data_IF_097720899083
#
_entry.id   IF_097720899083
#
_cell.length_a   1.000
_cell.length_b   1.000
_cell.length_c   1.000
_cell.angle_alpha   90.00
_cell.angle_beta   90.00
_cell.angle_gamma   90.00
#
_symmetry.space_group_name_H-M   'P 1'
#
loop_
_entity.id
_entity.type
_entity.pdbx_description
1 polymer ?
#
# COMPACT_ATOMS: atom_id res chain seq x y z
N UNK A 1 20.36 4.95 1.25
CA UNK A 1 21.16 6.68 1.41
C UNK A 1 19.58 6.87 1.41
N UNK A 2 19.12 7.46 2.38
CA UNK A 2 17.58 7.95 2.28
C UNK A 2 17.53 9.41 2.27
N UNK A 3 16.72 9.35 1.18
CA UNK A 3 16.52 11.20 0.88
C UNK A 3 15.59 11.39 1.85
N UNK A 4 16.12 12.26 2.28
CA UNK A 4 15.56 12.45 3.87
C UNK A 4 14.71 13.85 1.99
N UNK A 5 13.47 13.76 1.88
CA UNK A 5 12.51 15.40 1.62
C UNK A 5 12.65 16.35 2.64
N UNK A 6 13.60 16.99 1.87
CA UNK A 6 13.71 18.50 2.85
C UNK A 6 11.86 18.87 2.45
N UNK A 7 11.00 19.29 3.67
CA UNK A 7 10.22 19.87 3.57
C UNK A 7 9.57 21.12 3.33
N UNK A 8 9.81 21.68 2.79
CA UNK A 8 9.82 22.64 2.22
C UNK A 8 10.22 23.29 1.05
N UNK A 9 10.09 22.28 -0.20
CA UNK A 9 9.78 22.22 -1.54
C UNK A 9 9.12 21.05 -2.31
N UNK A 10 8.37 20.77 -1.97
CA UNK A 10 7.36 19.93 -2.83
C UNK A 10 6.81 20.11 -3.59
N UNK A 11 6.85 19.87 -4.72
CA UNK A 11 6.46 20.23 -5.95
C UNK A 11 4.89 19.70 -6.00
N UNK A 12 4.15 20.64 -5.67
CA UNK A 12 2.66 20.43 -5.60
C UNK A 12 1.81 20.34 -6.49
N UNK A 13 1.34 19.11 -6.98
CA UNK A 13 0.40 19.35 -7.99
C UNK A 13 -0.52 19.95 -8.17
N UNK A 14 -0.89 20.16 -9.45
CA UNK A 14 -2.15 21.44 -9.73
C UNK A 14 -3.40 20.60 -9.61
N UNK A 15 -4.43 21.16 -9.13
CA UNK A 15 -5.82 20.52 -9.70
C UNK A 15 -6.44 21.15 -10.72
N UNK A 16 -6.69 20.64 -11.81
CA UNK A 16 -7.03 20.67 -13.00
C UNK A 16 -8.66 21.32 -12.56
N UNK A 17 -9.33 22.46 -13.57
CA UNK A 17 -10.52 22.87 -13.56
C UNK A 17 -11.67 21.82 -13.40
N UNK A 18 -13.16 22.21 -12.41
CA UNK A 18 -13.85 21.04 -12.12
C UNK A 18 -14.29 20.68 -13.81
N UNK A 19 -14.23 19.28 -13.99
CA UNK A 19 -14.44 18.77 -15.26
C UNK A 19 -16.06 18.91 -15.40
N UNK A 20 -16.78 19.06 -14.77
CA UNK A 20 -18.64 19.54 -15.09
C UNK A 20 -18.72 20.83 -13.90
N UNK A 21 -19.53 22.33 -13.95
CA UNK A 21 -19.82 23.10 -13.38
C UNK A 21 -21.03 22.68 -12.70
N UNK A 22 -21.78 21.64 -12.15
CA UNK A 22 -23.05 21.77 -11.71
C UNK A 22 -22.40 21.58 -9.81
N UNK A 23 -22.19 23.15 -9.56
CA UNK A 23 -22.17 23.09 -8.24
C UNK A 23 -23.26 23.26 -7.69
N UNK A 24 -23.92 22.63 -6.59
CA UNK A 24 -25.40 23.22 -6.15
C UNK A 24 -24.86 24.64 -5.76
N UNK A 25 -26.12 25.20 -6.03
CA UNK A 25 -26.03 26.91 -5.47
C UNK A 25 -25.87 26.70 -4.25
N UNK A 26 -26.25 26.15 -3.14
CA UNK A 26 -26.20 26.05 -1.81
C UNK A 26 -25.67 24.57 -1.29
N UNK A 27 -24.22 24.77 -1.37
CA UNK A 27 -24.31 23.71 -0.66
C UNK A 27 -24.33 22.80 0.65
N UNK A 28 -25.03 22.27 1.31
CA UNK A 28 -25.42 21.47 2.50
C UNK A 28 -24.04 20.75 2.90
N UNK A 29 -23.37 21.46 4.50
CA UNK A 29 -22.37 20.36 5.17
C UNK A 29 -21.53 20.83 5.14
N UNK A 30 -20.53 20.36 5.74
CA UNK A 30 -18.96 20.67 5.48
C UNK A 30 -18.37 20.16 4.36
N UNK A 31 -17.56 20.64 3.74
CA UNK A 31 -16.93 19.93 2.68
C UNK A 31 -15.82 19.23 2.88
N UNK A 32 -16.15 17.87 2.49
CA UNK A 32 -15.23 16.60 2.17
C UNK A 32 -14.68 16.31 0.84
N UNK A 33 -13.43 16.08 0.66
CA UNK A 33 -13.00 15.84 -0.84
C UNK A 33 -12.96 13.95 -0.27
N UNK A 34 -13.30 13.13 -1.45
CA UNK A 34 -13.28 11.96 -1.47
C UNK A 34 -12.63 11.41 -2.93
N UNK A 35 -11.40 10.62 -2.73
CA UNK A 35 -10.47 10.05 -3.46
C UNK A 35 -11.45 9.30 -4.46
N UNK A 36 -11.62 9.24 -5.78
CA UNK A 36 -12.60 8.93 -6.80
C UNK A 36 -11.68 8.16 -7.42
N UNK A 37 -12.23 6.58 -7.64
CA UNK A 37 -11.58 5.87 -8.37
C UNK A 37 -11.91 5.40 -9.83
N UNK A 38 -13.44 5.67 -9.56
CA UNK A 38 -14.71 5.17 -10.50
C UNK A 38 -14.89 3.88 -10.04
N UNK A 39 -14.32 3.23 -9.11
CA UNK A 39 -15.28 1.57 -8.40
C UNK A 39 -16.05 1.79 -7.82
N UNK A 40 -16.61 0.61 -7.02
CA UNK A 40 -17.77 1.00 -6.43
C UNK A 40 -17.51 1.11 -4.98
N UNK A 41 -16.46 0.97 -4.59
CA UNK A 41 -15.72 1.26 -2.95
C UNK A 41 -15.79 2.87 -2.98
N UNK A 42 -15.47 3.32 -3.85
CA UNK A 42 -14.67 4.81 -4.01
C UNK A 42 -16.29 5.65 -3.87
N UNK A 43 -17.48 5.23 -5.18
CA UNK A 43 -18.68 5.60 -5.32
C UNK A 43 -19.69 5.88 -4.17
N UNK A 44 -19.67 5.02 -3.78
CA UNK A 44 -20.34 4.17 -2.20
C UNK A 44 -19.72 5.17 -1.46
N UNK A 45 -18.83 5.52 -0.90
CA UNK A 45 -18.04 6.21 0.03
C UNK A 45 -18.44 7.56 -0.14
N UNK A 46 -18.39 8.12 -1.63
CA UNK A 46 -18.94 9.64 -2.00
C UNK A 46 -20.43 9.53 -1.41
N UNK A 47 -21.30 8.49 -2.01
CA UNK A 47 -22.87 8.81 -1.66
C UNK A 47 -23.55 8.63 0.37
N UNK A 48 -22.30 7.75 1.02
CA UNK A 48 -22.48 7.68 2.49
C UNK A 48 -22.31 9.00 2.91
N UNK A 49 -21.53 9.72 2.73
CA UNK A 49 -21.03 10.80 2.94
C UNK A 49 -22.19 12.05 2.98
N UNK A 50 -22.87 11.88 1.51
CA UNK A 50 -24.10 12.77 1.26
C UNK A 50 -25.18 12.41 2.37
N UNK A 51 -25.48 11.19 2.26
CA UNK A 51 -26.60 10.56 3.26
C UNK A 51 -26.10 10.85 4.96
N UNK A 52 -24.88 11.21 5.14
CA UNK A 52 -24.94 11.85 6.51
C UNK A 52 -24.63 13.12 6.67
N UNK A 53 -24.67 14.45 5.75
CA UNK A 53 -24.71 15.46 5.61
C UNK A 53 -23.85 16.09 4.87
N UNK A 54 -22.42 15.81 4.62
CA UNK A 54 -21.17 16.05 4.59
C UNK A 54 -21.59 16.68 2.74
N UNK A 55 -20.65 17.70 2.30
CA UNK A 55 -20.93 18.15 0.93
C UNK A 55 -18.97 17.16 0.31
N UNK A 56 -19.83 16.18 -0.37
CA UNK A 56 -18.34 15.81 -1.15
C UNK A 56 -17.90 16.43 -2.45
N UNK A 57 -16.63 16.40 -2.57
CA UNK A 57 -15.86 16.63 -3.47
C UNK A 57 -14.82 15.52 -4.18
N UNK A 58 -15.53 15.54 -5.22
CA UNK A 58 -14.46 14.43 -6.04
C UNK A 58 -13.03 14.50 -6.69
N UNK A 59 -11.79 13.10 -6.08
CA UNK A 59 -10.71 14.44 -6.64
C UNK A 59 -9.97 12.82 -7.12
N UNK A 60 -9.68 12.87 -8.56
CA UNK A 60 -8.72 11.64 -9.34
C UNK A 60 -7.78 11.90 -9.33
N UNK A 61 -6.53 11.31 -9.14
CA UNK A 61 -5.61 11.34 -9.88
C UNK A 61 -4.93 10.85 -10.66
N UNK A 62 -4.69 11.95 -11.72
CA UNK A 62 -3.52 11.12 -13.00
C UNK A 62 -2.57 10.43 -12.78
N UNK A 63 -2.16 9.00 -13.43
CA UNK A 63 -1.31 8.42 -13.04
C UNK A 63 -1.14 8.20 -14.42
N UNK A 64 0.20 7.89 -14.83
CA UNK A 64 0.64 7.52 -16.31
C UNK A 64 0.23 6.24 -16.36
N UNK A 65 0.28 6.00 -18.24
CA UNK A 65 -0.31 4.96 -18.74
C UNK A 65 1.54 4.47 -18.70
N UNK A 66 1.93 3.23 -18.88
CA UNK A 66 3.15 2.40 -18.50
C UNK A 66 3.00 1.68 -20.14
N UNK A 67 4.01 1.84 -21.31
CA UNK A 67 3.76 1.15 -22.42
C UNK A 67 4.36 -0.14 -22.29
N UNK A 68 3.78 -0.59 -22.76
CA UNK A 68 4.21 -2.14 -22.39
C UNK A 68 3.09 -3.19 -22.04
N UNK A 69 2.45 -2.50 -21.83
CA UNK A 69 1.43 -3.43 -20.50
C UNK A 69 0.17 -3.31 -21.52
N UNK A 70 -0.18 -3.69 -22.52
CA UNK A 70 -0.99 -4.13 -23.68
C UNK A 70 -2.57 -4.24 -23.69
N UNK A 71 -3.15 -2.74 -22.72
CA UNK A 71 -4.71 -2.52 -22.42
C UNK A 71 -4.08 -0.91 -21.81
N UNK A 72 -4.40 -0.21 -23.11
CA UNK A 72 -5.19 0.86 -22.35
C UNK A 72 -6.32 1.06 -21.92
N UNK A 73 -5.71 0.53 -20.26
CA UNK A 73 -7.37 1.14 -19.54
C UNK A 73 -7.52 3.08 -19.46
N UNK A 74 -8.56 2.68 -20.28
CA UNK A 74 -8.86 4.91 -20.01
C UNK A 74 -8.83 4.62 -18.55
N UNK A 75 -7.93 5.30 -18.01
CA UNK A 75 -7.86 6.13 -16.99
C UNK A 75 -8.79 6.34 -16.56
N UNK A 76 -8.67 5.63 -14.87
CA UNK A 76 -9.75 5.46 -13.84
C UNK A 76 -10.52 7.24 -13.87
N UNK A 77 -10.15 7.88 -14.08
CA UNK A 77 -10.54 9.58 -14.12
C UNK A 77 -11.81 9.57 -14.82
N UNK A 78 -12.11 8.81 -15.79
CA UNK A 78 -13.14 8.96 -17.32
C UNK A 78 -14.61 8.79 -16.22
N UNK A 79 -14.11 7.36 -15.41
CA UNK A 79 -15.42 6.40 -15.09
C UNK A 79 -15.73 7.12 -13.56
N UNK A 80 -14.51 8.06 -12.69
CA UNK A 80 -14.94 8.45 -11.61
C UNK A 80 -15.79 10.02 -11.92
N UNK A 81 -15.40 10.77 -12.92
CA UNK A 81 -16.05 12.16 -13.21
C UNK A 81 -17.43 11.55 -13.59
N UNK A 82 -17.82 10.56 -14.47
CA UNK A 82 -19.11 10.14 -14.46
C UNK A 82 -19.74 9.75 -13.60
N UNK A 83 -19.45 9.16 -12.34
CA UNK A 83 -19.79 8.71 -11.14
C UNK A 83 -20.20 10.31 -10.76
N UNK A 84 -19.33 11.21 -10.38
CA UNK A 84 -19.52 12.40 -9.48
C UNK A 84 -20.51 13.43 -10.35
N UNK A 85 -20.64 13.39 -11.95
CA UNK A 85 -21.65 13.78 -12.65
C UNK A 85 -22.81 13.62 -11.74
N UNK A 86 -22.97 12.05 -11.83
CA UNK A 86 -24.38 10.97 -11.65
C UNK A 86 -25.02 11.61 -10.24
N UNK A 87 -24.27 11.68 -9.52
CA UNK A 87 -23.99 11.94 -7.66
C UNK A 87 -24.23 13.91 -7.77
N UNK A 88 -24.33 14.28 -8.84
CA UNK A 88 -24.09 16.36 -8.54
C UNK A 88 -22.98 16.24 -8.05
N UNK A 89 -21.96 15.74 -7.80
CA UNK A 89 -20.81 16.63 -6.66
C UNK A 89 -19.99 17.25 -7.49
N UNK A 90 -19.10 17.93 -7.51
CA UNK A 90 -17.87 18.39 -8.20
C UNK A 90 -16.72 17.38 -8.04
N UNK A 91 -15.92 17.70 -9.88
CA UNK A 91 -14.89 16.51 -9.64
C UNK A 91 -13.78 17.25 -10.34
N UNK A 92 -12.61 17.27 -9.36
CA UNK A 92 -11.08 17.64 -9.71
C UNK A 92 -10.36 16.53 -10.56
N UNK A 93 -9.39 16.42 -11.22
CA UNK A 93 -8.07 15.69 -11.46
C UNK A 93 -7.07 16.45 -10.58
N UNK A 94 -6.20 15.67 -10.49
CA UNK A 94 -4.86 16.31 -10.04
C UNK A 94 -3.77 15.30 -10.54
N UNK A 95 -2.93 16.18 -11.39
CA UNK A 95 -1.89 16.09 -12.47
C UNK A 95 -0.62 15.34 -11.37
N UNK A 96 -0.69 13.79 -11.17
CA UNK A 96 0.79 13.26 -10.36
C UNK A 96 1.44 12.84 -11.48
N UNK A 97 1.24 12.35 -12.93
CA UNK A 97 2.04 11.32 -13.56
C UNK A 97 3.42 11.59 -13.25
N UNK A 98 3.87 12.95 -12.95
CA UNK A 98 5.26 13.01 -13.05
C UNK A 98 5.74 12.29 -11.22
N UNK A 99 5.46 12.32 -10.49
CA UNK A 99 5.38 12.03 -9.50
C UNK A 99 5.51 10.66 -8.74
N UNK A 100 4.22 10.26 -9.78
CA UNK A 100 3.99 9.03 -9.23
C UNK A 100 4.99 8.21 -9.96
N UNK A 101 5.72 8.59 -11.06
CA UNK A 101 6.78 8.16 -12.09
C UNK A 101 7.60 7.74 -10.66
N UNK A 102 8.26 9.13 -10.82
CA UNK A 102 9.39 9.44 -9.43
C UNK A 102 9.58 8.47 -8.04
N UNK A 103 8.08 8.63 -7.53
CA UNK A 103 7.99 8.56 -5.79
C UNK A 103 7.21 6.82 -5.92
N UNK A 104 6.86 6.67 -7.32
CA UNK A 104 6.02 4.83 -6.87
C UNK A 104 6.88 4.29 -7.94
N UNK A 105 6.59 4.45 -9.58
CA UNK A 105 7.28 3.18 -10.54
C UNK A 105 9.08 3.29 -10.23
N UNK A 106 9.52 4.29 -10.34
CA UNK A 106 11.06 4.30 -10.23
C UNK A 106 11.43 4.05 -9.16
N UNK A 107 11.21 3.51 -7.79
CA UNK A 107 11.50 2.99 -6.46
C UNK A 107 10.96 1.40 -6.69
N UNK A 108 9.90 1.40 -7.09
CA UNK A 108 10.06 -0.36 -7.15
C UNK A 108 10.26 -0.60 -8.27
N UNK A 109 10.65 0.05 -9.63
CA UNK A 109 11.98 -0.94 -10.32
C UNK A 109 13.38 -1.11 -9.80
N UNK A 110 14.09 0.25 -9.12
CA UNK A 110 14.88 0.19 -8.22
C UNK A 110 15.18 -0.93 -7.34
N UNK A 111 13.67 -1.54 -6.35
CA UNK A 111 13.82 -2.37 -5.29
C UNK A 111 14.53 -3.47 -6.25
N UNK A 112 13.44 -4.47 -7.51
CA UNK A 112 13.62 -5.13 -7.84
C UNK A 112 14.72 -5.90 -7.96
N UNK A 113 15.57 -4.88 -8.98
CA UNK A 113 16.89 -4.69 -9.50
C UNK A 113 17.76 -5.18 -8.02
N UNK A 114 17.20 -4.54 -6.64
CA UNK A 114 18.61 -4.62 -5.87
C UNK A 114 18.03 -5.51 -5.21
N UNK A 115 17.16 -6.62 -6.03
CA UNK A 115 16.63 -8.12 -5.61
C UNK A 115 15.89 -7.80 -4.33
N UNK A 116 15.28 -7.27 -3.77
CA UNK A 116 14.14 -6.46 -2.99
C UNK A 116 12.64 -6.73 -3.95
N UNK A 117 11.54 -6.84 -2.44
CA UNK A 117 10.02 -7.25 -3.09
C UNK A 117 9.75 -5.89 -2.44
N UNK A 118 9.24 -5.26 -3.33
CA UNK A 118 8.73 -3.81 -2.90
C UNK A 118 7.14 -3.86 -2.98
N UNK A 119 6.18 -2.95 -2.16
CA UNK A 119 4.81 -3.05 -1.83
C UNK A 119 4.42 -1.46 -2.34
N UNK A 120 4.23 -1.37 -3.87
CA UNK A 120 4.10 -0.10 -4.28
C UNK A 120 2.70 0.53 -3.83
N UNK A 121 2.10 -0.15 -3.11
CA UNK A 121 0.56 0.46 -2.71
C UNK A 121 0.93 1.15 -1.65
N UNK A 122 1.86 0.69 -0.84
CA UNK A 122 1.92 1.82 0.99
C UNK A 122 2.88 2.97 0.03
N UNK A 123 3.75 3.12 -0.79
CA UNK A 123 4.66 4.12 -1.14
C UNK A 123 3.49 4.92 -1.52
N UNK A 124 2.52 4.42 -2.36
CA UNK A 124 1.12 5.78 -3.56
C UNK A 124 0.52 5.97 -2.26
N UNK A 125 0.08 5.21 -1.11
CA UNK A 125 -0.82 5.75 0.05
C UNK A 125 0.10 6.87 0.89
N UNK A 126 1.25 6.57 1.16
CA UNK A 126 2.33 7.44 2.10
C UNK A 126 2.55 8.47 1.66
N UNK A 127 3.31 8.35 0.30
CA UNK A 127 3.43 9.79 -0.27
C UNK A 127 2.31 10.00 -0.94
N UNK A 128 1.89 9.74 -1.43
CA UNK A 128 0.90 10.59 -3.02
C UNK A 128 -0.37 10.81 -2.22
N UNK A 129 -1.05 10.04 -2.07
CA UNK A 129 -3.00 9.77 -1.86
C UNK A 129 -2.92 10.95 -0.14
N UNK A 130 -1.80 10.18 0.84
CA UNK A 130 -2.34 10.89 1.72
C UNK A 130 -1.61 11.97 2.56
N UNK A 131 -0.17 12.50 1.63
CA UNK A 131 0.47 13.25 2.00
C UNK A 131 0.17 14.41 0.43
N UNK A 132 0.42 14.27 -0.47
CA UNK A 132 0.77 15.24 -1.77
C UNK A 132 -0.53 15.49 -2.17
N UNK A 133 -1.25 14.64 -2.33
CA UNK A 133 -2.50 14.96 -2.73
C UNK A 133 -3.43 15.74 -1.92
N UNK A 134 -3.70 15.11 -0.88
CA UNK A 134 -3.99 15.94 0.50
C UNK A 134 -3.63 17.53 0.40
N UNK A 135 -2.53 17.38 0.60
CA UNK A 135 -2.28 18.65 0.51
C UNK A 135 -1.96 19.61 -0.35
N UNK A 136 -2.21 18.99 -1.66
CA UNK A 136 -2.93 20.15 -3.16
C UNK A 136 -4.16 20.40 -2.90
N UNK A 137 -5.11 19.47 -2.30
CA UNK A 137 -6.42 19.64 -2.24
C UNK A 137 -6.15 20.64 -1.13
N UNK A 138 -5.75 20.54 0.11
CA UNK A 138 -5.97 21.69 1.06
C UNK A 138 -5.78 22.71 0.94
N UNK A 139 -4.50 22.89 0.26
CA UNK A 139 -3.63 24.11 -0.69
C UNK A 139 -4.64 24.84 -1.17
N UNK A 140 -5.71 24.04 -2.24
CA UNK A 140 -6.00 25.11 -3.29
C UNK A 140 -7.51 24.79 -3.36
N UNK A 141 -8.41 23.98 -2.63
CA UNK A 141 -9.95 23.82 -2.39
C UNK A 141 -9.68 24.00 -1.18
N UNK A 142 -8.81 24.49 0.00
CA UNK A 142 -9.38 24.95 0.95
C UNK A 142 -10.07 23.85 2.13
N UNK A 143 -9.79 22.76 1.56
CA UNK A 143 -10.83 21.59 2.17
C UNK A 143 -9.92 20.44 2.87
N UNK A 144 -9.77 20.47 4.42
CA UNK A 144 -9.01 19.59 5.21
C UNK A 144 -9.46 18.15 5.09
N UNK A 145 -10.86 17.48 5.52
CA UNK A 145 -11.23 16.37 5.16
C UNK A 145 -11.39 15.93 4.38
N UNK A 146 -10.95 14.74 4.16
CA UNK A 146 -10.30 13.55 2.80
C UNK A 146 -11.04 12.32 3.21
N UNK A 147 -11.95 11.84 2.69
CA UNK A 147 -12.42 10.05 2.47
C UNK A 147 -11.83 9.50 1.92
N UNK A 148 -11.88 8.38 1.49
CA UNK A 148 -11.69 6.94 0.58
C UNK A 148 -12.02 6.15 1.19
N UNK A 149 -12.41 4.87 -0.36
CA UNK A 149 -13.05 4.05 -0.26
C UNK A 149 -11.68 2.88 0.16
N UNK A 150 -11.31 3.07 1.22
CA UNK A 150 -10.13 1.91 1.76
C UNK A 150 -11.12 0.76 2.67
N UNK A 151 -10.55 -0.12 3.19
CA UNK A 151 -11.57 -0.79 4.02
C UNK A 151 -10.67 -1.04 4.96
N UNK A 152 -10.81 0.36 5.85
CA UNK A 152 -9.93 0.29 7.41
C UNK A 152 -10.36 1.17 8.18
N UNK A 153 -10.67 1.72 9.31
CA UNK A 153 -11.30 2.51 10.18
C UNK A 153 -10.30 3.14 11.03
N UNK A 154 -11.07 4.69 10.82
CA UNK A 154 -10.39 6.00 11.73
C UNK A 154 -11.49 6.01 13.20
N UNK A 155 -10.89 5.80 14.26
CA UNK A 155 -11.92 6.08 15.30
C UNK A 155 -11.26 6.72 16.46
N UNK A 156 -12.24 7.60 16.57
CA UNK A 156 -11.70 8.61 18.27
C UNK A 156 -11.86 7.60 19.35
N UNK A 157 -10.85 7.64 20.36
CA UNK A 157 -11.07 7.25 21.37
C UNK A 157 -11.37 8.09 22.30
N UNK A 158 -12.76 7.08 23.06
CA UNK A 158 -13.32 8.14 24.04
C UNK A 158 -12.72 8.91 25.50
N UNK A 159 -11.86 7.67 25.75
CA UNK A 159 -10.56 8.42 27.16
C UNK A 159 -9.85 9.20 26.54
N UNK A 160 -8.99 8.72 25.58
CA UNK A 160 -7.82 10.22 25.34
C UNK A 160 -8.13 11.22 24.34
N UNK A 161 -9.45 10.84 23.80
CA UNK A 161 -9.74 11.94 22.34
C UNK A 161 -8.90 11.39 21.37
N UNK A 162 -8.00 10.50 21.18
CA UNK A 162 -7.09 10.30 19.93
C UNK A 162 -7.51 9.56 18.91
N UNK A 163 -7.33 9.68 17.75
CA UNK A 163 -7.37 8.91 16.41
C UNK A 163 -6.89 7.93 16.41
N UNK A 164 -6.96 7.15 15.69
CA UNK A 164 -6.56 5.08 15.66
C UNK A 164 -6.85 4.90 14.29
N UNK A 165 -6.06 4.42 13.68
CA UNK A 165 -6.57 4.06 12.62
C UNK A 165 -6.32 2.07 12.66
N UNK A 166 -7.33 1.49 12.63
CA UNK A 166 -7.60 0.21 12.96
C UNK A 166 -8.15 -0.71 11.88
N UNK A 167 -7.80 -1.74 12.16
CA UNK A 167 -8.42 -2.98 10.99
C UNK A 167 -9.95 -3.17 10.36
N UNK A 168 -10.33 -2.91 9.64
CA UNK A 168 -11.81 -3.11 9.14
C UNK A 168 -12.27 -4.46 9.74
N UNK A 169 -13.96 -4.31 9.73
CA UNK A 169 -14.61 -5.11 9.40
C UNK A 169 -14.80 -6.44 8.51
N UNK A 170 -14.50 -6.15 7.43
CA UNK A 170 -14.00 -7.28 6.34
C UNK A 170 -12.69 -7.61 6.54
N UNK A 171 -12.33 -8.57 7.78
CA UNK A 171 -10.66 -9.04 7.57
C UNK A 171 -10.08 -9.49 6.20
N UNK A 172 -10.72 -9.78 5.38
CA UNK A 172 -10.39 -10.47 3.82
C UNK A 172 -10.23 -9.32 3.05
N UNK A 173 -10.95 -7.81 3.65
CA UNK A 173 -10.57 -7.25 2.71
C UNK A 173 -9.71 -5.64 3.41
N UNK A 174 -9.48 -6.19 4.14
CA UNK A 174 -8.76 -5.27 5.37
C UNK A 174 -7.60 -4.46 4.34
N UNK A 175 -7.42 -3.29 5.01
CA UNK A 175 -6.08 -2.16 4.01
C UNK A 175 -5.35 -1.89 4.67
N UNK A 176 -5.45 -1.79 6.17
CA UNK A 176 -4.62 -0.71 6.89
C UNK A 176 -3.18 -1.58 7.10
N UNK A 177 -2.88 -2.60 6.77
CA UNK A 177 -1.74 -2.37 5.93
C UNK A 177 -1.35 -1.55 4.95
N UNK A 178 -1.56 -1.13 4.12
CA UNK A 178 -1.14 -0.12 3.42
C UNK A 178 -1.36 1.37 3.41
N UNK A 179 -1.85 0.85 5.08
CA UNK A 179 -2.28 2.87 5.33
C UNK A 179 -1.37 3.26 6.62
N UNK A 180 -0.59 2.58 6.74
CA UNK A 180 0.67 2.62 7.92
C UNK A 180 1.28 4.05 7.94
N UNK A 181 1.71 3.95 6.82
CA UNK A 181 2.43 5.50 6.35
C UNK A 181 2.18 6.64 6.35
N UNK A 182 0.34 6.61 6.72
CA UNK A 182 -0.40 8.16 7.46
C UNK A 182 -0.05 8.81 8.64
N UNK A 183 0.63 9.89 8.29
CA UNK A 183 0.75 10.96 9.53
C UNK A 183 0.26 11.08 10.15
N UNK A 184 0.60 10.43 11.85
CA UNK A 184 -0.76 10.68 12.94
C UNK A 184 -1.66 12.15 13.17
N UNK A 185 -0.94 12.96 12.90
CA UNK A 185 -1.79 14.32 12.45
C UNK A 185 -2.97 14.68 11.39
N UNK A 186 -3.00 13.15 10.64
CA UNK A 186 -3.86 13.83 9.89
C UNK A 186 -5.48 12.70 9.77
N UNK A 187 -5.12 11.38 10.70
CA UNK A 187 -6.17 11.11 10.72
C UNK A 187 -7.47 11.51 11.70
N UNK A 188 -7.58 12.72 12.35
CA UNK A 188 -9.06 13.42 12.62
C UNK A 188 -9.55 13.67 11.68
N UNK A 189 -8.52 14.03 10.63
CA UNK A 189 -9.48 14.36 9.14
C UNK A 189 -9.66 13.44 7.94
N UNK A 190 -9.69 12.00 8.54
CA UNK A 190 -9.45 10.92 7.24
C UNK A 190 -10.79 10.43 8.33
N UNK A 191 -11.48 10.13 7.06
CA UNK A 191 -12.88 9.31 6.89
C UNK A 191 -12.63 8.09 5.53
N UNK A 192 -13.04 6.94 6.50
CA UNK A 192 -13.03 5.70 5.91
C UNK A 192 -14.73 4.95 5.68
N UNK A 193 -15.58 5.94 5.16
CA UNK A 193 -17.11 4.91 5.62
C UNK A 193 -17.23 3.44 5.84
N UNK A 194 -16.25 2.35 4.77
CA UNK A 194 -16.30 1.44 4.44
C UNK A 194 -15.61 0.71 5.46
N UNK A 195 -14.95 1.08 6.32
CA UNK A 195 -14.70 0.32 7.43
C UNK A 195 -15.36 -0.39 7.88
N UNK A 196 -16.56 -0.18 8.84
CA UNK A 196 -17.41 -1.02 9.07
C UNK A 196 -18.57 -1.75 8.46
N UNK A 197 -18.07 -1.90 6.93
CA UNK A 197 -19.03 -2.95 6.14
C UNK A 197 -18.18 -3.78 5.76
N UNK A 198 -18.93 -5.22 5.52
CA UNK A 198 -18.18 -5.79 4.30
C UNK A 198 -18.45 -5.58 2.97
N UNK A 199 -17.86 -6.55 2.51
CA UNK A 199 -17.84 -5.96 0.81
C UNK A 199 -19.09 -6.61 0.31
N UNK A 200 -19.74 -7.52 0.39
CA UNK A 200 -21.21 -8.23 0.12
C UNK A 200 -22.09 -6.58 0.52
N UNK A 201 -22.03 -6.18 2.01
CA UNK A 201 -22.89 -5.00 2.03
C UNK A 201 -22.18 -4.15 1.35
N UNK A 202 -21.48 -3.41 1.56
CA UNK A 202 -21.13 -2.45 0.15
C UNK A 202 -21.58 -2.58 -0.79
N UNK A 203 -21.67 -3.88 -1.99
CA UNK A 203 -22.35 -3.92 -2.84
C UNK A 203 -23.36 -4.32 -3.08
N UNK A 204 -24.14 -4.64 -1.70
CA UNK A 204 -25.72 -4.80 -1.80
C UNK A 204 -26.15 -3.38 -1.91
N UNK A 205 -25.75 -2.11 -0.92
CA UNK A 205 -26.18 -0.97 -0.44
C UNK A 205 -26.17 -0.24 -1.75
N UNK A 206 -24.86 -0.28 -2.89
CA UNK A 206 -24.18 0.49 -4.06
C UNK A 206 -25.62 -0.32 -5.31
N UNK A 207 -25.83 -1.87 -4.83
CA UNK A 207 -27.23 -2.09 -5.88
C UNK A 207 -28.25 -1.43 -5.67
N UNK A 208 -28.85 -1.22 -4.57
CA UNK A 208 -29.88 -1.03 -4.19
C UNK A 208 -30.32 0.97 -3.92
N UNK A 209 -28.45 1.04 -4.56
CA UNK A 209 -29.22 2.98 -4.44
C UNK A 209 -29.14 3.20 -6.27
N UNK A 210 -29.13 2.32 -7.01
CA UNK A 210 -28.62 2.18 -8.62
C UNK A 210 -27.74 2.12 -9.18
N UNK A 211 -26.26 2.35 -8.28
CA UNK A 211 -25.40 2.89 -8.81
C UNK A 211 -24.79 1.37 -9.57
N UNK A 212 -24.38 2.12 -10.79
CA UNK A 212 -24.08 1.39 -12.26
C UNK A 212 -22.98 0.38 -12.29
N UNK A 213 -22.06 1.21 -11.17
CA UNK A 213 -20.81 1.22 -10.31
C UNK A 213 -20.79 -0.79 -9.44
N UNK A 214 -21.90 -0.98 -8.91
CA UNK A 214 -22.56 -2.01 -8.36
C UNK A 214 -22.07 -3.04 -8.38
N UNK A 215 -22.40 -3.82 -10.08
CA UNK A 215 -21.98 -4.87 -10.38
C UNK A 215 -20.30 -5.03 -11.11
N UNK A 216 -19.62 -3.92 -11.03
CA UNK A 216 -18.00 -3.85 -11.44
C UNK A 216 -17.26 -4.62 -10.68
N UNK A 217 -16.54 -6.05 -11.43
CA UNK A 217 -15.70 -6.67 -10.62
C UNK A 217 -13.95 -5.45 -10.27
N UNK A 218 -13.67 -5.66 -9.05
CA UNK A 218 -12.67 -5.14 -7.90
C UNK A 218 -11.17 -5.17 -8.93
N UNK A 219 -10.56 -4.16 -8.91
CA UNK A 219 -9.34 -4.01 -9.19
C UNK A 219 -8.05 -4.78 -8.13
N UNK A 220 -7.92 -6.17 -8.91
CA UNK A 220 -7.51 -7.03 -7.49
C UNK A 220 -5.45 -6.88 -8.16
N UNK A 221 -5.09 -6.06 -9.14
CA UNK A 221 -3.72 -5.58 -9.70
C UNK A 221 -3.40 -4.33 -9.09
N UNK A 222 -2.28 -4.10 -8.89
CA UNK A 222 -1.52 -3.11 -9.20
C UNK A 222 -1.48 -2.63 -10.20
N UNK A 223 -1.84 -1.40 -10.11
CA UNK A 223 -2.83 -0.45 -11.16
C UNK A 223 -1.87 0.07 -12.19
N UNK A 224 -0.77 0.31 -12.23
CA UNK A 224 0.19 0.50 -13.33
C UNK A 224 0.81 -0.69 -14.07
N UNK A 225 0.78 -1.77 -13.55
CA UNK A 225 0.85 -3.24 -14.07
C UNK A 225 0.01 -3.86 -14.67
N UNK A 226 -0.20 -4.09 -15.84
CA UNK A 226 -1.08 -4.34 -16.74
C UNK A 226 -0.99 -6.50 -16.94
N UNK A 227 -1.68 -7.15 -16.25
CA UNK A 227 -2.03 -8.36 -16.87
C UNK A 227 -1.11 -8.60 -15.43
N UNK A 228 -1.23 -8.08 -14.42
CA UNK A 228 0.00 -8.24 -13.26
C UNK A 228 1.48 -8.92 -13.43
N UNK A 229 1.98 -8.52 -14.42
CA UNK A 229 3.29 -9.02 -14.91
C UNK A 229 4.52 -7.59 -15.10
N UNK A 230 5.00 -7.67 -13.62
CA UNK A 230 5.84 -6.52 -13.54
C UNK A 230 6.95 -6.52 -14.47
N UNK A 231 7.14 -7.97 -15.07
CA UNK A 231 8.72 -7.59 -15.31
C UNK A 231 8.46 -6.67 -16.93
N UNK A 232 7.63 -6.52 -17.27
CA UNK A 232 7.50 -5.51 -18.29
C UNK A 232 7.94 -4.24 -18.19
N UNK A 233 8.54 -3.77 -16.67
CA UNK A 233 8.66 -2.91 -16.32
C UNK A 233 10.42 -3.12 -16.30
N UNK A 234 10.73 -4.30 -16.33
CA UNK A 234 12.17 -3.88 -16.43
C UNK A 234 12.87 -4.59 -17.38
N UNK A 235 12.12 -4.48 -18.58
CA UNK A 235 12.79 -4.86 -20.18
C UNK A 235 13.91 -4.30 -20.34
N UNK A 236 13.90 -3.26 -19.68
CA UNK A 236 15.64 -2.43 -19.98
C UNK A 236 16.32 -2.71 -19.14
N UNK A 237 16.21 -3.07 -18.21
CA UNK A 237 17.14 -4.04 -16.80
C UNK A 237 18.09 -5.00 -17.76
N UNK A 238 19.46 -4.54 -17.45
CA UNK A 238 20.57 -5.42 -17.91
C UNK A 238 20.86 -6.76 -17.24
N UNK A 239 19.77 -7.90 -17.86
CA UNK A 239 19.76 -8.92 -17.38
C UNK A 239 20.99 -9.71 -17.23
N UNK A 240 21.77 -9.68 -16.19
CA UNK A 240 23.07 -10.53 -16.02
C UNK A 240 22.61 -11.60 -15.92
N UNK A 241 23.05 -12.78 -16.57
CA UNK A 241 22.72 -14.64 -15.81
C UNK A 241 23.85 -14.32 -14.95
N UNK A 242 23.57 -15.29 -13.46
CA UNK A 242 24.32 -15.39 -12.64
C UNK A 242 24.21 -16.57 -11.46
N UNK A 243 24.79 -17.62 -10.99
CA UNK A 243 24.68 -18.59 -10.11
C UNK A 243 23.14 -18.55 -9.13
N UNK A 244 22.67 -20.15 -9.39
CA UNK A 244 21.61 -20.39 -8.43
C UNK A 244 22.26 -21.21 -7.36
N UNK A 245 23.11 -20.90 -6.14
CA UNK A 245 23.12 -21.41 -5.32
C UNK A 245 22.87 -22.00 -3.91
N UNK A 246 23.47 -23.71 -3.40
CA UNK A 246 22.54 -24.21 -2.39
C UNK A 246 23.06 -23.00 -1.39
N UNK A 247 22.97 -23.24 0.08
CA UNK A 247 22.95 -22.86 1.02
C UNK A 247 24.85 -22.82 1.56
N UNK A 248 25.35 -24.02 1.33
CA UNK A 248 26.72 -24.48 1.29
C UNK A 248 27.36 -23.97 0.45
N UNK A 249 26.75 -23.02 -0.79
CA UNK A 249 27.63 -22.53 -1.79
C UNK A 249 27.62 -23.36 -3.12
N UNK A 250 27.32 -24.30 -2.98
CA UNK A 250 27.31 -25.46 -4.45
C UNK A 250 26.07 -24.60 -5.70
N UNK A 251 26.51 -24.37 -6.90
CA UNK A 251 26.38 -23.99 -8.12
C UNK A 251 25.42 -25.55 -8.21
N UNK A 252 23.84 -25.06 -8.47
CA UNK A 252 22.89 -25.60 -8.58
C UNK A 252 22.47 -25.35 -10.11
N UNK A 253 22.33 -24.27 -10.67
CA UNK A 253 21.62 -23.76 -11.90
C UNK A 253 22.64 -22.68 -11.79
N UNK A 254 21.42 -22.04 -13.29
CA UNK A 254 21.98 -20.43 -13.70
C UNK A 254 20.65 -19.65 -13.77
N UNK A 255 20.25 -18.12 -13.31
CA UNK A 255 19.47 -17.44 -13.35
C UNK A 255 19.50 -16.39 -14.78
N UNK A 256 18.40 -15.85 -14.88
CA UNK A 256 18.88 -14.56 -15.92
C UNK A 256 18.79 -13.50 -15.74
N UNK A 257 18.49 -13.42 -14.44
CA UNK A 257 18.65 -11.67 -13.57
C UNK A 257 17.95 -11.69 -12.29
N UNK A 258 18.70 -11.46 -11.18
CA UNK A 258 18.17 -11.45 -9.72
C UNK A 258 16.77 -11.10 -9.54
N UNK A 259 16.25 -9.84 -10.44
CA UNK A 259 14.61 -9.42 -10.45
C UNK A 259 13.92 -10.27 -10.89
N UNK A 260 14.17 -11.53 -11.33
CA UNK A 260 13.15 -12.53 -11.40
C UNK A 260 12.52 -13.51 -10.37
N UNK A 261 13.53 -12.98 -9.42
CA UNK A 261 13.43 -13.61 -8.24
C UNK A 261 12.79 -13.34 -7.27
N UNK A 262 12.10 -14.03 -5.80
CA UNK A 262 11.47 -13.08 -5.14
C UNK A 262 11.35 -14.29 -3.59
N UNK A 263 12.11 -13.58 -2.59
CA UNK A 263 12.16 -14.55 -1.62
C UNK A 263 10.95 -15.05 -0.93
N UNK A 264 11.42 -16.81 -0.80
CA UNK A 264 10.16 -17.76 -0.69
C UNK A 264 9.91 -18.20 -2.11
N UNK A 265 9.95 -17.91 -2.97
CA UNK A 265 9.51 -18.16 -4.37
C UNK A 265 10.07 -19.71 -4.45
N UNK A 266 9.31 -21.00 -4.60
CA UNK A 266 8.97 -22.33 -5.34
C UNK A 266 9.41 -22.25 -6.43
N UNK A 267 8.66 -21.83 -7.77
CA UNK A 267 8.14 -22.10 -9.06
C UNK A 267 9.28 -21.46 -9.75
N UNK A 268 9.42 -21.93 -10.67
CA UNK A 268 10.46 -21.07 -11.71
C UNK A 268 11.42 -20.95 -11.28
N UNK A 269 12.13 -21.56 -10.82
CA UNK A 269 13.78 -21.62 -10.53
C UNK A 269 14.91 -22.64 -11.55
N UNK A 270 14.15 -23.04 -12.29
CA UNK A 270 14.71 -23.59 -13.42
C UNK A 270 15.85 -24.70 -13.28
N UNK A 271 16.00 -25.12 -11.59
CA UNK A 271 16.81 -25.97 -11.34
C UNK A 271 15.99 -27.47 -11.08
N UNK A 272 16.96 -28.76 -11.61
CA UNK A 272 16.03 -30.12 -10.81
C UNK A 272 16.47 -30.49 -9.48
N UNK A 273 15.82 -30.70 -8.39
CA UNK A 273 15.49 -31.29 -7.23
C UNK A 273 14.79 -32.23 -7.05
N UNK A 274 15.40 -33.24 -6.17
CA UNK A 274 14.40 -34.02 -5.60
C UNK A 274 13.20 -33.54 -4.17
N UNK A 275 13.92 -32.78 -3.69
CA UNK A 275 13.30 -31.47 -2.44
C UNK A 275 12.67 -30.42 -3.02
N UNK A 276 11.91 -30.29 -2.93
CA UNK A 276 11.33 -28.29 -3.14
C UNK A 276 12.06 -27.60 -2.80
N UNK A 277 12.62 -26.91 -3.38
CA UNK A 277 13.41 -25.89 -3.46
C UNK A 277 13.03 -24.48 -2.99
N UNK A 278 13.11 -23.44 -2.10
CA UNK A 278 12.95 -21.98 -1.66
C UNK A 278 13.90 -21.32 -2.40
N UNK A 279 13.89 -19.97 -2.86
CA UNK A 279 14.21 -19.00 -2.77
C UNK A 279 14.56 -18.82 -1.42
N UNK A 280 15.93 -18.28 -0.43
CA UNK A 280 15.97 -18.27 0.55
C UNK A 280 16.79 -16.45 1.18
N UNK A 281 17.48 -16.37 0.10
CA UNK A 281 18.31 -14.96 0.32
C UNK A 281 18.77 -14.60 -1.57
N UNK A 282 18.27 -13.24 -1.74
CA UNK A 282 19.37 -12.75 -2.91
C UNK A 282 20.54 -11.83 -2.78
N UNK A 283 21.27 -12.33 -3.32
CA UNK A 283 22.55 -11.42 -3.15
C UNK A 283 23.16 -10.51 -4.27
N UNK A 284 22.48 -9.52 -4.01
CA UNK A 284 22.94 -8.15 -5.07
C UNK A 284 24.08 -8.13 -5.87
N UNK A 285 25.15 -8.22 -4.83
CA UNK A 285 26.78 -7.65 -4.87
C UNK A 285 27.39 -9.00 -5.74
N UNK A 286 26.63 -10.01 -5.41
CA UNK A 286 27.37 -11.32 -6.33
C UNK A 286 26.10 -11.70 -7.29
N UNK A 287 25.50 -10.75 -7.97
CA UNK A 287 24.61 -11.65 -8.39
C UNK A 287 24.32 -12.94 -8.49
N UNK A 288 23.88 -13.32 -7.23
CA UNK A 288 23.12 -14.26 -6.87
C UNK A 288 22.01 -14.76 -6.22
N UNK A 289 21.52 -15.50 -6.40
CA UNK A 289 19.96 -16.63 -6.09
C UNK A 289 20.92 -17.52 -4.92
N UNK A 290 20.25 -17.63 -3.75
CA UNK A 290 20.51 -18.92 -2.72
C UNK A 290 19.32 -19.91 -2.52
N UNK A 291 18.58 -20.60 -2.41
CA UNK A 291 18.13 -21.74 -2.38
C UNK A 291 18.39 -22.90 -1.49
N UNK A 292 17.25 -23.02 -0.84
CA UNK A 292 17.24 -24.13 0.27
C UNK A 292 16.00 -24.66 0.73
N UNK A 293 16.11 -25.79 1.34
CA UNK A 293 14.30 -26.36 1.93
C UNK A 293 13.66 -25.22 2.42
N UNK A 294 12.49 -25.96 2.61
CA UNK A 294 11.44 -24.65 3.11
C UNK A 294 11.69 -24.51 4.63
N UNK A 295 12.09 -24.95 5.78
CA UNK A 295 12.49 -24.91 6.82
C UNK A 295 13.55 -23.73 6.91
N UNK A 296 14.48 -23.53 5.84
CA UNK A 296 15.53 -22.44 5.58
C UNK A 296 15.02 -21.21 5.44
N UNK A 297 13.83 -21.03 4.33
CA UNK A 297 12.79 -20.02 4.32
C UNK A 297 12.28 -19.47 5.36
N UNK A 298 11.98 -19.86 6.74
CA UNK A 298 11.78 -19.37 7.86
C UNK A 298 12.38 -18.37 8.58
N UNK A 299 11.74 -17.23 9.11
CA UNK A 299 12.31 -16.18 10.14
C UNK A 299 11.72 -15.81 11.02
N UNK A 300 12.84 -15.86 12.41
CA UNK A 300 11.41 -15.24 13.49
C UNK A 300 11.44 -14.22 13.87
N UNK A 301 12.81 -13.67 13.82
CA UNK A 301 13.01 -12.22 13.67
C UNK A 301 13.03 -11.32 11.73
N UNK A 302 12.50 -9.99 13.01
CA UNK A 302 12.32 -9.05 11.59
C UNK A 302 12.56 -7.90 11.81
N UNK A 303 13.47 -6.82 10.84
CA UNK A 303 13.89 -5.72 11.47
C UNK A 303 13.31 -5.16 10.56
N UNK A 304 12.86 -3.85 10.66
CA UNK A 304 12.09 -2.62 9.50
C UNK A 304 13.18 -1.16 9.80
N UNK A 305 13.03 -0.29 8.89
CA UNK A 305 13.30 1.12 9.17
C UNK A 305 12.36 2.20 8.72
N UNK A 306 12.85 3.41 8.58
CA UNK A 306 11.86 4.38 7.68
C UNK A 306 10.10 4.04 8.57
N UNK A 307 10.39 3.88 9.78
CA UNK A 307 9.26 3.70 10.99
C UNK A 307 8.60 4.89 10.71
N UNK A 308 7.56 4.69 10.98
CA UNK A 308 5.96 5.75 11.07
C UNK A 308 5.13 4.94 12.19
N UNK A 309 5.09 5.93 13.02
CA UNK A 309 4.20 5.32 14.45
C UNK A 309 2.88 6.03 14.50
N UNK A 310 1.99 5.65 14.04
CA UNK A 310 0.67 6.02 14.91
C UNK A 310 -0.03 5.74 16.30
N UNK A 311 0.39 4.75 16.77
CA UNK A 311 0.24 4.80 17.96
C UNK A 311 1.28 4.82 19.19
N UNK A 312 2.39 5.62 19.56
CA UNK A 312 3.05 5.83 20.28
C UNK A 312 2.94 5.30 22.07
N UNK A 313 1.88 4.80 22.24
CA UNK A 313 1.64 4.46 23.97
C UNK A 313 1.49 3.41 23.70
N UNK A 314 1.34 2.49 22.61
CA UNK A 314 1.92 0.93 22.71
C UNK A 314 3.17 0.76 22.03
N UNK A 315 4.20 1.46 21.78
CA UNK A 315 5.14 1.36 21.18
C UNK A 315 6.12 1.30 22.31
N UNK A 316 6.52 -0.18 22.83
CA UNK A 316 7.61 -0.23 24.64
C UNK A 316 8.46 -1.00 24.02
N UNK A 317 9.38 -1.54 24.29
CA UNK A 317 10.44 -2.34 24.79
C UNK A 317 9.56 -3.62 25.33
N UNK A 318 9.92 -4.54 24.89
CA UNK A 318 9.11 -5.91 25.17
C UNK A 318 7.87 -6.39 25.16
N UNK A 319 7.13 -4.86 24.29
CA UNK A 319 5.31 -5.08 23.93
C UNK A 319 5.01 -6.36 23.16
N UNK A 320 3.75 -6.69 23.45
CA UNK A 320 3.67 -7.84 22.68
C UNK A 320 2.37 -7.45 21.89
N UNK A 321 2.75 -7.60 20.34
CA UNK A 321 1.98 -6.51 19.74
C UNK A 321 1.57 -7.98 18.52
N UNK A 322 0.98 -7.85 17.30
CA UNK A 322 0.71 -8.64 16.50
C UNK A 322 1.12 -7.74 15.10
N UNK A 323 1.78 -8.80 14.54
CA UNK A 323 3.06 -8.13 13.19
C UNK A 323 2.16 -8.72 12.26
N UNK A 324 2.30 -8.06 10.85
CA UNK A 324 2.45 -8.43 9.66
C UNK A 324 3.24 -8.40 8.81
N UNK A 325 4.13 -9.10 7.84
CA UNK A 325 5.52 -8.80 6.83
C UNK A 325 4.40 -8.45 5.77
N UNK A 326 3.37 -8.73 5.13
CA UNK A 326 2.80 -8.81 3.91
C UNK A 326 1.55 -8.48 4.07
N UNK A 327 0.78 -7.93 2.89
CA UNK A 327 -0.56 -7.66 3.00
C UNK A 327 -1.52 -8.69 3.19
N UNK A 328 -0.84 -10.11 2.97
CA UNK A 328 -1.99 -11.17 2.85
C UNK A 328 -1.53 -11.89 4.18
N UNK A 329 -2.66 -12.65 4.62
CA UNK A 329 -2.77 -13.62 5.85
C UNK A 329 -2.77 -12.67 7.05
N UNK A 330 -3.07 -13.24 8.45
CA UNK A 330 -3.72 -12.64 9.72
C UNK A 330 -2.80 -12.36 10.17
N UNK A 331 -2.22 -11.45 11.11
CA UNK A 331 -1.23 -10.64 12.26
C UNK A 331 -0.51 -11.55 13.02
N UNK A 332 0.41 -11.35 13.48
CA UNK A 332 0.86 -12.90 14.03
C UNK A 332 1.88 -12.38 15.70
N UNK A 333 1.67 -13.17 16.58
CA UNK A 333 2.19 -12.23 17.93
C UNK A 333 3.90 -12.37 17.66
N UNK A 334 4.50 -10.90 18.00
CA UNK A 334 5.79 -11.08 18.28
C UNK A 334 6.15 -9.99 19.73
N UNK A 335 7.39 -9.98 20.12
CA UNK A 335 7.39 -8.81 20.95
C UNK A 335 9.05 -7.95 20.23
N UNK A 336 8.56 -6.87 20.68
CA UNK A 336 9.70 -5.75 20.17
C UNK A 336 10.98 -5.99 21.38
N UNK A 337 12.19 -6.62 20.66
CA UNK A 337 13.42 -6.37 21.17
C UNK A 337 14.39 -5.63 20.64
N UNK A 338 14.43 -4.56 19.93
CA UNK A 338 14.75 -3.35 20.03
C UNK A 338 13.79 -2.57 19.38
N UNK A 339 14.18 -0.91 19.95
CA UNK A 339 13.88 0.51 19.42
C UNK A 339 15.13 1.54 19.24
N UNK A 340 14.87 2.10 17.69
CA UNK A 340 15.42 2.85 17.19
C UNK A 340 14.88 4.07 16.90
N UNK A 341 15.73 5.64 16.81
CA UNK A 341 14.64 6.58 16.38
C UNK A 341 13.97 6.14 15.15
N UNK A 342 14.43 5.40 13.91
CA UNK A 342 13.39 5.51 12.75
C UNK A 342 14.06 3.57 12.87
N UNK A 343 14.14 3.09 13.55
CA UNK A 343 13.95 1.51 13.30
C UNK A 343 13.76 0.61 14.59
N UNK A 344 13.04 -0.50 13.90
CA UNK A 344 12.56 -1.38 14.54
C UNK A 344 12.69 -3.19 14.93
N UNK A 345 13.05 -3.85 15.70
CA UNK A 345 13.18 -5.00 15.61
C UNK A 345 12.06 -6.19 16.48
N UNK A 346 11.68 -7.19 15.74
CA UNK A 346 10.37 -7.90 16.47
C UNK A 346 10.74 -9.50 16.74
N UNK A 347 11.00 -10.20 17.34
CA UNK A 347 10.52 -11.38 17.93
C UNK A 347 9.46 -12.26 17.44
N UNK A 348 9.17 -12.74 16.52
CA UNK A 348 7.65 -13.12 16.15
C UNK A 348 7.62 -14.87 17.07
N UNK A 349 6.73 -14.91 17.62
CA UNK A 349 6.53 -16.19 18.11
C UNK A 349 6.91 -17.85 17.70
N UNK A 350 6.03 -17.63 16.46
CA UNK A 350 6.09 -18.65 15.43
C UNK A 350 6.88 -18.14 14.48
N UNK A 351 7.79 -18.92 13.53
CA UNK A 351 8.96 -18.54 12.47
C UNK A 351 7.64 -18.19 11.51
N UNK A 352 8.12 -17.45 10.79
CA UNK A 352 7.44 -16.42 9.80
C UNK A 352 8.08 -16.98 8.36
N UNK A 353 7.14 -17.53 7.43
CA UNK A 353 7.62 -17.66 5.99
C UNK A 353 8.25 -16.51 5.65
N UNK A 354 9.26 -16.62 4.83
CA UNK A 354 10.28 -15.27 4.78
C UNK A 354 9.50 -13.73 4.75
N UNK A 355 9.95 -13.09 6.06
CA UNK A 355 9.60 -11.74 5.75
C UNK A 355 10.60 -11.11 4.58
N UNK A 356 10.50 -10.36 3.18
CA UNK A 356 11.16 -10.35 2.57
C UNK A 356 11.35 -8.58 2.54
N UNK A 357 13.13 -8.60 2.52
CA UNK A 357 13.36 -7.12 2.35
C UNK A 357 12.75 -6.33 1.26
N UNK A 358 12.53 -5.22 1.38
CA UNK A 358 11.23 -4.34 0.69
C UNK A 358 10.05 -4.09 0.54
N UNK A 359 9.47 -5.43 1.48
CA UNK A 359 8.21 -5.90 2.58
C UNK A 359 7.66 -4.66 3.63
N UNK A 360 6.54 -4.57 4.15
CA UNK A 360 6.60 -3.70 5.38
C UNK A 360 6.05 -4.72 6.34
N UNK A 361 6.73 -4.39 7.61
CA UNK A 361 6.10 -4.56 8.66
C UNK A 361 5.32 -3.91 9.19
N UNK A 362 3.96 -4.04 9.51
CA UNK A 362 3.10 -3.70 9.93
C UNK A 362 2.63 -3.92 11.57
N UNK A 363 2.95 -3.84 13.03
CA UNK A 363 2.53 -3.82 14.37
C UNK A 363 1.17 -3.50 14.22
N UNK A 364 0.52 -4.03 14.92
CA UNK A 364 -1.00 -3.81 15.69
C UNK A 364 -0.79 -4.39 17.08
N UNK A 365 -1.85 -3.60 18.04
CA UNK A 365 -2.32 -3.49 19.32
C UNK A 365 -3.48 -5.07 19.33
N UNK A 366 -3.65 -5.33 20.84
CA UNK A 366 -4.77 -6.30 20.50
C UNK A 366 -5.86 -6.07 20.31
N UNK A 367 -6.40 -4.85 19.89
CA UNK A 367 -7.62 -4.14 19.61
C UNK A 367 -7.40 -4.27 18.14
N UNK A 368 -6.60 -4.19 17.43
CA UNK A 368 -6.07 -4.41 15.84
C UNK A 368 -6.30 -2.56 15.44
N UNK A 369 -5.91 -1.56 16.87
CA UNK A 369 -4.87 -0.69 16.09
C UNK A 369 -3.82 -0.70 15.60
N UNK A 370 -3.28 -0.03 14.12
CA UNK A 370 -2.17 0.05 14.07
C UNK A 370 -1.44 1.16 14.65
N UNK A 371 -0.16 0.32 14.85
CA UNK A 371 0.50 0.81 16.21
C UNK A 371 2.02 1.55 15.70
N UNK A 372 2.53 0.68 14.86
CA UNK A 372 3.40 1.32 13.82
C UNK A 372 3.53 0.45 12.65
N UNK A 373 4.37 0.54 12.00
CA UNK A 373 4.89 0.28 10.86
C UNK A 373 6.57 0.59 9.53
N UNK A 374 6.80 -0.43 9.26
CA UNK A 374 8.33 0.28 8.86
C UNK A 374 8.59 -1.04 7.41
N UNK A 375 9.46 -0.31 6.47
CA UNK A 375 10.16 -1.29 5.55
C UNK A 375 11.46 -2.50 5.88
N UNK A 376 11.13 -3.54 5.97
CA UNK A 376 11.78 -4.51 6.10
C UNK A 376 12.98 -4.55 5.60
N UNK A 377 14.18 -4.49 6.36
CA UNK A 377 15.95 -4.06 5.48
C UNK A 377 16.18 -5.85 5.67
N UNK A 378 16.15 -6.60 6.42
CA UNK A 378 16.78 -7.74 6.86
C UNK A 378 15.75 -8.22 7.72
N UNK A 379 15.59 -10.31 7.20
CA UNK A 379 14.70 -11.32 7.68
C UNK A 379 15.83 -12.44 8.77
N UNK A 380 16.47 -11.87 9.70
CA UNK A 380 16.62 -12.56 10.53
C UNK A 380 18.80 -13.25 10.05
N UNK A 381 19.95 -13.47 10.53
CA UNK A 381 20.98 -14.24 10.19
C UNK A 381 20.52 -15.53 9.82
N UNK A 382 20.91 -15.08 8.66
CA UNK A 382 21.27 -17.20 7.54
C UNK A 382 22.68 -17.03 8.16
N UNK A 383 23.04 -18.48 8.54
CA UNK A 383 24.77 -18.44 9.16
C UNK A 383 25.27 -18.19 7.65
N UNK A 384 26.63 -17.75 7.89
CA UNK A 384 26.99 -17.53 7.13
C UNK A 384 28.12 -18.96 5.92
#
# INVERSE_FOLDING_TARGET
MSIAMNSDNKNIPALFPPTFSSVSEDPKGEPIVVLMSGGVDSSLTAQLLMDTGWNPVGVTMRIPVVDGCGVSRPCCGTEAAFVCRDLGIPHYFVDTENTFRESVIEPFRQAYLNGQTPSPCVDCNTHLKFDLVWTAVEQQLGIRHLASGHYAKVEKDAESGAFYLRRAKDLLRDQSYFLYGIAAARLPFLHMPLGDFTKVEVRRMASARGMPVAAKPDSMEICFVAGGDYRGLLQDAPAAPGPICSLEGQVLGQHKGIHHYTIGQRKGLGISSKEGLYVVRIVPERNMVVVGPREAAFSSRVSATAVNVLHAGALKANALLWGKVRSVGEPQSCRITALGAHSIEVQFVQPLLTPAPGQHLVLYDERSTVVAGGVITNSGEVPA
#
